data_IF_937618810886
#
_entry.id   IF_937618810886
#
_cell.length_a   1.000
_cell.length_b   1.000
_cell.length_c   1.000
_cell.angle_alpha   90.00
_cell.angle_beta   90.00
_cell.angle_gamma   90.00
#
_symmetry.space_group_name_H-M   'P 1'
#
loop_
_entity.id
_entity.type
_entity.pdbx_description
1 polymer ?
#
# COMPACT_ATOMS: atom_id res chain seq x y z
N UNK A 1 -11.62 -8.45 -30.61
CA UNK A 1 -11.38 -8.29 -28.74
C UNK A 1 -11.15 -6.59 -28.32
N UNK A 2 -11.25 -6.69 -27.65
CA UNK A 2 -10.84 -4.98 -26.86
C UNK A 2 -9.23 -5.59 -26.52
N UNK A 3 -8.83 -4.64 -26.50
CA UNK A 3 -7.57 -4.14 -26.29
C UNK A 3 -6.89 -3.24 -25.06
N UNK A 4 -5.95 -3.71 -24.13
CA UNK A 4 -6.21 -3.09 -23.18
C UNK A 4 -4.09 -2.92 -22.99
N UNK A 5 -3.64 -1.21 -23.03
CA UNK A 5 -1.96 -1.03 -22.55
C UNK A 5 -2.39 -0.89 -20.67
N UNK A 6 -1.36 -1.75 -20.06
CA UNK A 6 -1.34 -2.29 -18.78
C UNK A 6 0.36 -1.54 -18.27
N UNK A 7 0.53 -0.80 -17.27
CA UNK A 7 1.97 -0.45 -17.06
C UNK A 7 2.05 -1.05 -15.76
N UNK A 8 2.86 -1.66 -15.10
CA UNK A 8 3.74 -2.36 -13.98
C UNK A 8 4.56 -2.03 -13.24
N UNK A 9 4.73 -2.00 -12.13
CA UNK A 9 5.87 -1.74 -11.96
C UNK A 9 6.48 -2.33 -10.39
N UNK A 10 7.30 -2.40 -10.01
CA UNK A 10 7.77 -2.94 -8.32
C UNK A 10 8.93 -2.11 -7.94
N UNK A 11 8.72 -2.44 -6.01
CA UNK A 11 9.35 -1.17 -5.35
C UNK A 11 11.18 -1.62 -6.06
N UNK A 12 11.96 -1.28 -6.17
CA UNK A 12 13.41 -1.73 -6.69
C UNK A 12 14.31 -0.78 -4.86
N UNK A 13 14.58 -1.65 -4.16
CA UNK A 13 15.62 -0.98 -2.64
C UNK A 13 16.90 -0.37 -3.93
N UNK A 14 16.95 0.79 -3.07
CA UNK A 14 18.75 1.62 -2.92
C UNK A 14 19.07 1.67 -1.97
N UNK A 15 20.10 1.41 -1.71
CA UNK A 15 20.93 1.01 -0.59
C UNK A 15 22.51 1.90 -0.80
N UNK A 16 23.17 2.20 0.15
CA UNK A 16 24.37 3.00 0.04
C UNK A 16 24.94 2.44 1.64
N UNK A 17 26.62 1.92 2.15
CA UNK A 17 26.75 2.01 3.20
C UNK A 17 28.28 2.64 3.07
N UNK A 18 27.98 3.25 4.02
CA UNK A 18 29.28 4.40 4.78
C UNK A 18 29.27 4.47 6.27
N UNK A 19 30.54 4.98 6.69
CA UNK A 19 30.94 5.20 8.11
C UNK A 19 30.57 6.12 8.20
N UNK A 20 30.05 6.57 9.56
CA UNK A 20 30.20 8.02 9.88
C UNK A 20 30.40 8.04 11.19
N UNK A 21 31.37 9.10 11.92
CA UNK A 21 31.58 9.07 13.04
C UNK A 21 31.10 10.03 14.09
N UNK A 22 30.70 9.50 14.81
CA UNK A 22 29.91 10.16 15.79
C UNK A 22 29.57 9.69 16.99
N UNK A 23 29.16 10.21 18.23
CA UNK A 23 29.67 10.35 19.76
C UNK A 23 28.50 9.05 20.60
N UNK A 24 27.12 8.87 19.74
CA UNK A 24 26.55 7.84 19.59
C UNK A 24 26.01 7.17 18.54
N UNK A 25 25.20 5.91 18.75
CA UNK A 25 24.88 5.49 17.01
C UNK A 25 23.56 6.22 16.92
N UNK A 26 22.81 6.74 17.61
CA UNK A 26 21.74 7.85 17.17
C UNK A 26 22.24 8.79 16.58
N UNK A 27 23.01 9.76 17.03
CA UNK A 27 24.19 10.85 16.11
C UNK A 27 24.81 10.07 14.71
N UNK A 28 25.46 9.13 14.49
CA UNK A 28 25.68 8.57 13.44
C UNK A 28 24.69 8.27 12.72
N UNK A 29 23.50 7.32 13.02
CA UNK A 29 21.84 7.62 12.50
C UNK A 29 21.52 8.63 11.60
N UNK A 30 21.63 9.68 12.21
CA UNK A 30 21.19 11.28 11.81
C UNK A 30 21.94 11.33 10.70
N UNK A 31 23.47 11.52 11.33
CA UNK A 31 24.23 12.10 9.77
C UNK A 31 23.92 10.74 9.04
N UNK A 32 23.62 9.91 9.36
CA UNK A 32 23.16 8.99 8.28
C UNK A 32 21.92 9.20 7.63
N UNK A 33 21.18 10.05 7.47
CA UNK A 33 19.73 10.01 7.08
C UNK A 33 19.87 11.56 6.65
N UNK A 34 21.19 12.69 6.92
CA UNK A 34 21.01 13.96 6.99
C UNK A 34 22.04 14.22 5.23
N UNK A 35 22.90 12.88 5.29
CA UNK A 35 23.96 12.55 3.87
C UNK A 35 23.03 12.75 2.52
N UNK A 36 23.18 13.86 1.97
CA UNK A 36 22.19 13.51 0.92
C UNK A 36 22.96 12.57 -0.61
N UNK A 37 24.22 12.46 -0.27
CA UNK A 37 24.79 11.74 -1.16
C UNK A 37 24.58 10.47 -1.58
N UNK A 38 24.23 10.31 -2.76
CA UNK A 38 24.02 8.63 -3.68
C UNK A 38 24.84 8.52 -4.63
N UNK A 39 25.58 8.88 -4.65
CA UNK A 39 26.71 8.81 -5.92
C UNK A 39 26.77 7.45 -6.28
N UNK A 40 27.24 6.51 -4.84
CA UNK A 40 27.41 5.05 -4.70
C UNK A 40 26.78 4.21 -4.29
N UNK A 41 25.65 4.57 -4.33
CA UNK A 41 24.11 4.07 -4.00
C UNK A 41 24.25 2.51 -4.83
N UNK A 42 23.73 1.82 -4.49
CA UNK A 42 23.66 0.51 -5.05
C UNK A 42 21.80 -0.03 -5.00
N UNK A 43 21.30 -0.75 -6.05
CA UNK A 43 19.97 -1.52 -6.19
C UNK A 43 20.23 -2.45 -5.29
N UNK A 44 18.99 -2.80 -5.01
CA UNK A 44 18.94 -4.71 -4.60
C UNK A 44 18.10 -4.86 -5.18
N UNK A 45 18.62 -6.05 -6.59
CA UNK A 45 17.40 -6.56 -7.21
C UNK A 45 16.94 -7.77 -6.89
N UNK A 46 17.66 -8.24 -5.50
CA UNK A 46 17.49 -9.53 -5.11
C UNK A 46 16.25 -9.55 -3.86
N UNK A 47 16.15 -8.56 -3.50
CA UNK A 47 15.16 -7.89 -2.48
C UNK A 47 13.85 -7.20 -3.31
N UNK A 48 13.57 -7.03 -4.38
CA UNK A 48 12.78 -6.30 -4.85
C UNK A 48 11.75 -6.32 -4.56
N UNK A 49 10.80 -5.48 -4.51
CA UNK A 49 8.77 -5.52 -3.54
C UNK A 49 8.29 -6.13 -5.05
N UNK A 50 6.76 -6.75 -4.83
CA UNK A 50 6.16 -7.20 -5.75
C UNK A 50 5.91 -6.36 -6.78
N UNK A 51 5.53 -7.37 -8.04
CA UNK A 51 4.90 -6.58 -9.05
C UNK A 51 3.88 -6.32 -8.96
N UNK A 52 3.35 -4.87 -9.34
CA UNK A 52 1.84 -4.59 -9.27
C UNK A 52 1.33 -3.48 -10.50
N UNK A 53 0.15 -3.03 -10.42
CA UNK A 53 0.03 -2.09 -11.82
C UNK A 53 0.08 -0.92 -11.37
N UNK A 54 0.19 0.18 -11.69
CA UNK A 54 0.40 1.66 -11.76
C UNK A 54 -0.50 2.50 -13.11
N UNK A 55 -0.76 2.24 -13.98
CA UNK A 55 -1.75 2.22 -14.96
C UNK A 55 -2.32 1.67 -16.13
N UNK A 56 -3.79 1.96 -16.28
CA UNK A 56 -4.94 0.71 -17.27
C UNK A 56 -5.13 2.09 -18.23
N UNK A 57 -5.51 1.40 -19.74
CA UNK A 57 -5.64 2.35 -20.67
C UNK A 57 -6.85 1.21 -21.56
N UNK A 58 -7.65 2.07 -22.35
CA UNK A 58 -8.27 1.31 -23.50
C UNK A 58 -7.41 1.85 -24.29
N UNK A 59 -7.35 0.62 -25.15
CA UNK A 59 -6.77 0.45 -26.76
C UNK A 59 -5.44 -0.32 -26.46
N UNK A 60 -4.39 -0.17 -27.77
CA UNK A 60 -3.00 -0.51 -27.65
C UNK A 60 -2.14 0.62 -27.72
N UNK A 61 -1.43 0.81 -26.99
CA UNK A 61 -0.10 1.75 -26.90
C UNK A 61 -0.29 3.26 -26.10
N UNK A 62 -1.65 2.82 -25.26
CA UNK A 62 -2.50 3.98 -24.94
C UNK A 62 -1.62 4.65 -23.61
N UNK A 63 -0.80 4.00 -23.40
CA UNK A 63 0.02 4.55 -22.20
C UNK A 63 0.06 6.29 -22.37
N UNK A 64 -0.08 7.20 -21.21
CA UNK A 64 0.07 8.24 -21.06
C UNK A 64 -0.81 9.49 -22.09
N UNK A 65 -1.43 8.63 -22.81
CA UNK A 65 -2.21 9.40 -24.01
C UNK A 65 -3.65 8.67 -24.41
N UNK A 66 -3.95 7.67 -23.90
CA UNK A 66 -5.20 7.07 -23.74
C UNK A 66 -6.12 7.92 -22.48
N UNK A 67 -7.70 7.47 -22.61
CA UNK A 67 -8.18 7.45 -21.08
C UNK A 67 -7.76 6.56 -20.19
N UNK A 68 -7.73 6.87 -19.23
CA UNK A 68 -7.51 6.21 -18.14
C UNK A 68 -8.44 5.40 -17.25
N UNK A 69 -8.00 4.33 -17.10
CA UNK A 69 -9.41 3.55 -16.03
C UNK A 69 -8.53 3.58 -14.86
N UNK A 70 -9.63 3.42 -13.82
CA UNK A 70 -9.26 3.08 -12.59
C UNK A 70 -8.05 1.69 -12.05
N UNK A 71 -7.63 1.73 -11.16
CA UNK A 71 -6.94 0.45 -11.09
C UNK A 71 -7.78 -0.18 -10.05
N UNK A 72 -8.44 -1.63 -10.14
CA UNK A 72 -9.41 -2.93 -9.42
C UNK A 72 -7.82 -2.63 -7.94
N UNK A 73 -8.41 -2.69 -6.66
CA UNK A 73 -7.43 -2.32 -5.62
C UNK A 73 -6.84 -3.65 -5.81
N UNK A 74 -7.04 -5.12 -5.52
CA UNK A 74 -6.61 -6.15 -5.97
C UNK A 74 -5.06 -6.03 -6.84
N UNK A 75 -4.86 -5.44 -7.95
CA UNK A 75 -3.58 -5.10 -8.34
C UNK A 75 -2.73 -4.04 -8.10
N UNK A 76 -3.09 -3.22 -6.86
CA UNK A 76 -1.96 -2.53 -6.47
C UNK A 76 -1.23 -2.88 -5.27
N UNK A 77 -0.01 -2.69 -5.01
CA UNK A 77 0.64 -3.52 -4.03
C UNK A 77 0.49 -3.64 -2.70
N UNK A 78 0.95 -4.70 -2.52
CA UNK A 78 -0.11 -5.11 -1.05
C UNK A 78 0.41 -4.77 -0.07
N UNK A 79 1.56 -3.63 0.47
CA UNK A 79 1.89 -2.71 1.13
C UNK A 79 0.88 -1.48 1.29
N UNK A 80 1.10 -1.07 0.01
CA UNK A 80 -0.11 -0.12 -0.13
C UNK A 80 -1.80 -0.29 0.29
N UNK A 81 -1.72 -1.36 0.09
CA UNK A 81 -3.43 -1.92 0.28
C UNK A 81 -3.19 -1.82 1.88
N UNK A 82 -2.38 -2.67 2.10
CA UNK A 82 -2.43 -2.65 3.76
C UNK A 82 -2.54 -1.21 4.51
N UNK A 83 -1.59 -0.08 4.11
CA UNK A 83 -1.91 0.96 4.39
C UNK A 83 -2.91 1.91 4.27
N UNK A 84 -3.74 1.46 3.14
CA UNK A 84 -4.75 2.24 3.16
C UNK A 84 -6.02 1.42 3.86
N UNK A 85 -5.92 0.14 4.18
CA UNK A 85 -6.50 -0.58 4.99
C UNK A 85 -6.68 -0.38 6.57
N UNK A 86 -5.25 -0.10 6.90
CA UNK A 86 -4.71 0.17 8.36
C UNK A 86 -5.90 1.75 8.99
N UNK A 87 -6.64 2.55 8.18
CA UNK A 87 -7.36 3.67 7.86
C UNK A 87 -8.76 2.96 8.16
N UNK A 88 -9.05 2.60 7.60
CA UNK A 88 -10.26 1.62 7.08
C UNK A 88 -10.41 0.68 8.55
N UNK A 89 -9.60 -0.04 9.03
CA UNK A 89 -9.80 -0.47 10.45
C UNK A 89 -9.74 0.60 11.51
N UNK A 90 -8.74 1.43 11.78
CA UNK A 90 -8.70 2.35 12.33
C UNK A 90 -10.17 3.10 12.67
N UNK A 91 -10.74 3.33 11.70
CA UNK A 91 -12.15 4.09 12.07
C UNK A 91 -12.77 3.26 12.65
N UNK A 92 -12.82 1.97 11.97
CA UNK A 92 -14.10 0.69 12.94
C UNK A 92 -13.76 0.95 14.26
N UNK A 93 -12.40 0.61 14.79
CA UNK A 93 -11.61 0.58 15.97
C UNK A 93 -12.43 1.95 16.66
N UNK A 94 -11.87 3.02 16.03
CA UNK A 94 -12.36 4.52 16.95
C UNK A 94 -14.19 4.22 16.96
N UNK A 95 -14.45 3.77 16.44
CA UNK A 95 -16.14 3.54 16.19
C UNK A 95 -16.21 3.17 17.55
N UNK A 96 -16.00 2.00 17.79
CA UNK A 96 -16.42 0.90 18.93
C UNK A 96 -15.86 1.90 20.25
N UNK A 97 -14.65 2.18 20.32
CA UNK A 97 -13.85 2.88 21.53
C UNK A 97 -14.20 4.20 21.52
N UNK A 98 -15.49 4.70 21.73
CA UNK A 98 -16.04 5.85 22.41
C UNK A 98 -16.08 5.55 23.73
N UNK A 99 -15.45 6.30 24.51
CA UNK A 99 -16.02 6.35 26.09
C UNK A 99 -17.22 5.88 26.73
N UNK A 100 -18.37 6.37 26.05
CA UNK A 100 -20.03 5.75 26.56
C UNK A 100 -20.22 4.53 26.07
N UNK A 101 -19.19 3.80 24.98
CA UNK A 101 -19.86 2.71 24.51
C UNK A 101 -21.13 3.03 23.07
N UNK A 102 -20.92 2.17 22.33
CA UNK A 102 -21.99 1.98 21.34
C UNK A 102 -23.86 1.86 22.03
N UNK A 103 -24.46 2.93 21.31
CA UNK A 103 -26.14 2.24 21.60
C UNK A 103 -25.75 0.58 20.62
N UNK A 104 -27.65 0.14 21.36
CA UNK A 104 -27.44 -1.07 20.43
C UNK A 104 -27.78 -0.72 18.99
N UNK A 105 -28.52 0.06 18.40
CA UNK A 105 -28.76 0.50 16.82
C UNK A 105 -27.31 1.19 16.46
N UNK A 106 -26.65 1.74 16.51
CA UNK A 106 -25.32 2.44 16.66
C UNK A 106 -24.44 0.66 15.75
N UNK A 107 -24.40 -0.38 17.17
CA UNK A 107 -24.02 -0.99 16.98
C UNK A 107 -24.29 -2.70 15.62
N UNK A 108 -25.44 -2.72 15.90
CA UNK A 108 -25.96 -2.83 14.59
C UNK A 108 -25.57 -3.23 13.53
N UNK A 109 -25.47 -0.93 13.40
CA UNK A 109 -24.78 -0.49 12.12
C UNK A 109 -23.85 -0.83 11.98
N UNK A 110 -22.64 -0.89 12.90
CA UNK A 110 -21.06 -0.65 12.48
C UNK A 110 -21.03 -2.40 12.25
N UNK A 111 -21.59 -3.15 12.95
CA UNK A 111 -21.35 -4.67 12.94
C UNK A 111 -20.34 -5.38 12.00
N UNK A 112 -21.44 -5.00 10.68
CA UNK A 112 -21.60 -5.83 9.12
C UNK A 112 -20.33 -4.97 8.67
N UNK A 113 -20.50 -3.48 8.61
CA UNK A 113 -19.08 -2.65 8.09
C UNK A 113 -17.51 -3.05 9.04
N UNK A 114 -17.61 -3.71 10.13
CA UNK A 114 -15.96 -4.61 10.64
C UNK A 114 -16.18 -5.53 10.48
N UNK A 115 -16.92 -6.42 10.19
CA UNK A 115 -16.72 -8.02 9.69
C UNK A 115 -16.19 -7.56 8.11
N UNK A 116 -17.09 -6.80 7.81
CA UNK A 116 -16.15 -6.76 6.23
C UNK A 116 -14.78 -5.99 6.33
N UNK A 117 -14.54 -4.94 6.98
CA UNK A 117 -13.47 -4.48 7.08
C UNK A 117 -12.28 -5.88 7.60
N UNK A 118 -12.92 -6.68 8.35
CA UNK A 118 -11.40 -7.51 8.55
C UNK A 118 -11.26 -8.73 7.71
N UNK A 119 -13.07 -9.32 6.84
CA UNK A 119 -12.24 -9.88 5.83
C UNK A 119 -11.85 -9.12 4.85
N UNK A 120 -12.09 -8.29 4.10
CA UNK A 120 -10.90 -7.43 3.84
C UNK A 120 -9.57 -7.63 3.97
N UNK A 121 -8.93 -7.28 5.11
CA UNK A 121 -7.87 -7.22 5.89
C UNK A 121 -6.94 -8.61 5.99
N UNK A 122 -8.18 -9.77 5.96
CA UNK A 122 -8.27 -11.03 5.77
C UNK A 122 -7.37 -11.35 4.43
N UNK A 123 -8.39 -10.72 3.59
CA UNK A 123 -7.69 -11.28 1.86
C UNK A 123 -6.68 -10.68 1.46
N UNK A 124 -6.66 -8.97 2.15
CA UNK A 124 -5.12 -8.59 2.05
C UNK A 124 -3.88 -9.15 2.67
N UNK A 125 -4.23 -9.77 3.69
CA UNK A 125 -2.56 -10.58 4.27
C UNK A 125 -2.38 -11.83 3.12
N UNK A 126 -3.51 -12.19 2.65
CA UNK A 126 -3.50 -13.84 1.63
C UNK A 126 -3.14 -13.37 0.38
N UNK A 127 -2.91 -11.98 0.36
CA UNK A 127 -2.86 -11.33 -1.34
C UNK A 127 -4.08 -12.15 -2.17
N UNK A 128 -4.87 -11.82 -1.97
CA UNK A 128 -6.18 -12.57 -2.65
C UNK A 128 -6.58 -11.39 -2.75
N UNK A 129 -7.89 -11.57 -3.79
CA UNK A 129 -8.84 -10.20 -4.42
C UNK A 129 -9.84 -10.01 -3.18
N UNK A 130 -9.72 -8.74 -3.59
CA UNK A 130 -10.80 -8.31 -2.15
C UNK A 130 -12.55 -9.01 -2.85
N UNK A 131 -12.84 -9.11 -1.22
CA UNK A 131 -14.42 -9.93 -1.26
C UNK A 131 -15.59 -9.42 -2.29
N UNK A 132 -15.36 -7.71 -2.09
CA UNK A 132 -17.06 -7.04 -2.51
C UNK A 132 -16.44 -6.36 -3.77
N UNK A 133 -15.20 -6.52 -4.68
CA UNK A 133 -15.65 -5.86 -5.95
C UNK A 133 -15.86 -6.87 -7.18
N UNK A 134 -17.04 -7.47 -6.97
CA UNK A 134 -17.63 -8.29 -7.70
C UNK A 134 -18.92 -7.40 -8.36
N UNK A 135 -18.43 -5.83 -9.39
CA UNK A 135 -19.76 -5.49 -9.78
C UNK A 135 -19.38 -5.72 -11.47
#
# INVERSE_FOLDING_TARGET
MSKFTIETTYRLPVYRQRAYEAATLEDACLLAIDDDGWGDAKEDVDTSGETYVTGIWSGADAAHRGEAAAIPSQFRETVQRKAEHFRDLLDQLAYVAQPTGLSMVDFERWLPNAIAAVEKGRAIIEERSNPDEQN
#
